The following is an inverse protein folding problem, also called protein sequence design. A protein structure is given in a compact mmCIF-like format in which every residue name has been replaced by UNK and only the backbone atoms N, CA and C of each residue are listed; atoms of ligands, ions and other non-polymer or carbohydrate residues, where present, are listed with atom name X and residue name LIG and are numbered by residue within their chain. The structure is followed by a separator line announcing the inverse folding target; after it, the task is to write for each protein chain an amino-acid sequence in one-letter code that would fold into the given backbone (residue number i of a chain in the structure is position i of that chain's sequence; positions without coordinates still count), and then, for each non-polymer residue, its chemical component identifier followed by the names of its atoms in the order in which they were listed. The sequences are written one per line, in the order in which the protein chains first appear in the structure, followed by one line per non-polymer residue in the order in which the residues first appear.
data_IF_649744855789
#
_entry.id   IF_649744855789
#
_cell.length_a   1.000
_cell.length_b   1.000
_cell.length_c   1.000
_cell.angle_alpha   90.00
_cell.angle_beta   90.00
_cell.angle_gamma   90.00
#
_symmetry.space_group_name_H-M   'P 1'
#
loop_
_entity.id
_entity.type
_entity.pdbx_description
1 polymer ?
#
# COMPACT_ATOMS: atom_id res chain seq x y z
N UNK A 1 8.46 -11.18 -0.83
CA UNK A 1 6.66 -10.48 -0.84
C UNK A 1 5.90 -10.97 0.50
N UNK A 2 5.16 -10.30 0.46
CA UNK A 2 4.20 -10.18 1.37
C UNK A 2 2.95 -11.21 1.10
N UNK A 3 2.84 -12.55 1.92
CA UNK A 3 2.55 -14.04 2.32
C UNK A 3 1.05 -13.82 2.63
N UNK A 4 0.04 -13.98 2.29
CA UNK A 4 -1.35 -14.44 2.71
C UNK A 4 -2.19 -15.71 2.44
N UNK A 5 -3.08 -16.12 2.95
CA UNK A 5 -3.87 -17.68 2.21
C UNK A 5 -4.49 -17.02 1.08
N UNK A 6 -4.62 -17.69 0.13
CA UNK A 6 -6.13 -17.22 -0.75
C UNK A 6 -7.08 -17.74 -0.22
N UNK A 7 -8.36 -16.57 -0.10
CA UNK A 7 -9.01 -17.12 0.05
C UNK A 7 -9.91 -17.66 -0.80
N UNK A 8 -10.35 -17.82 -1.51
CA UNK A 8 -10.05 -18.96 -2.82
C UNK A 8 -9.84 -20.10 -2.54
N UNK A 9 -9.14 -20.52 -2.52
CA UNK A 9 -8.22 -22.20 -3.16
C UNK A 9 -7.59 -22.39 -1.35
N UNK A 10 -7.19 -21.47 -0.31
CA UNK A 10 -6.02 -22.11 0.46
C UNK A 10 -4.65 -21.85 -0.01
N UNK A 11 -4.15 -21.75 -1.38
CA UNK A 11 -3.06 -21.41 -1.47
C UNK A 11 -2.66 -20.19 -0.75
N UNK A 12 -1.25 -20.57 -1.11
CA UNK A 12 -0.19 -19.13 -0.60
C UNK A 12 -0.29 -17.76 -2.30
N UNK A 13 -0.69 -16.47 -1.43
CA UNK A 13 -1.10 -15.98 -2.25
C UNK A 13 0.29 -14.62 -2.03
N UNK A 14 0.79 -13.74 -2.70
CA UNK A 14 1.94 -13.04 -2.88
C UNK A 14 1.34 -11.87 -3.26
N UNK A 15 1.85 -11.12 -2.86
CA UNK A 15 1.51 -9.72 -2.95
C UNK A 15 2.32 -8.38 -2.24
N UNK A 16 2.19 -7.23 -2.88
CA UNK A 16 3.01 -5.94 -2.66
C UNK A 16 2.90 -4.90 -1.65
N UNK A 17 3.15 -4.33 -0.42
CA UNK A 17 2.30 -3.67 0.00
C UNK A 17 1.92 -2.08 -0.50
N UNK A 18 2.34 -2.23 -1.75
CA UNK A 18 2.37 -0.63 -2.55
C UNK A 18 1.07 -0.59 -3.54
N UNK A 19 0.79 -2.02 -3.92
CA UNK A 19 -0.62 -1.97 -4.24
C UNK A 19 -1.87 -1.55 -3.42
N UNK A 20 -1.80 -1.43 -1.97
CA UNK A 20 -2.57 -0.91 -1.60
C UNK A 20 -2.61 0.73 -1.45
N UNK A 21 -2.03 1.42 -2.29
CA UNK A 21 -1.75 2.67 -2.67
C UNK A 21 -1.82 3.05 -4.06
N UNK A 22 -2.06 1.31 -5.09
CA UNK A 22 -2.34 1.59 -6.47
C UNK A 22 -3.96 1.86 -6.90
N UNK A 23 -3.83 2.75 -8.00
CA UNK A 23 -5.41 2.55 -8.11
C UNK A 23 -6.05 1.31 -8.91
N UNK A 24 -5.24 0.32 -9.38
CA UNK A 24 -5.22 -0.60 -9.97
C UNK A 24 -4.71 -2.12 -9.50
N UNK A 25 -4.00 -1.20 -8.17
CA UNK A 25 -3.63 -2.54 -7.14
C UNK A 25 -4.78 -4.09 -6.71
N UNK A 26 -4.43 -5.06 -6.45
CA UNK A 26 -4.96 -6.00 -5.99
C UNK A 26 -5.60 -6.65 -7.61
N UNK A 27 -4.93 -6.29 -8.22
CA UNK A 27 -5.88 -7.31 -9.47
C UNK A 27 -7.26 -5.93 -9.73
N UNK A 28 -6.80 -4.80 -9.79
CA UNK A 28 -7.75 -4.15 -9.95
C UNK A 28 -8.73 -3.42 -9.02
N UNK A 29 -8.63 -4.44 -7.74
CA UNK A 29 -9.47 -4.37 -6.74
C UNK A 29 -10.34 -5.66 -6.99
N UNK A 30 -10.20 -6.79 -7.86
CA UNK A 30 -11.13 -7.35 -8.05
C UNK A 30 -10.31 -8.55 -7.41
N UNK A 31 -9.31 -8.79 -7.37
CA UNK A 31 -8.31 -9.57 -6.30
C UNK A 31 -8.40 -9.92 -4.81
N UNK A 32 -7.64 -10.56 -4.35
CA UNK A 32 -7.45 -10.14 -2.97
C UNK A 32 -7.00 -8.94 -2.20
N UNK A 33 -8.31 -8.13 -1.75
CA UNK A 33 -7.47 -6.68 -0.78
C UNK A 33 -6.75 -7.49 0.33
N UNK A 34 -5.54 -6.42 0.27
CA UNK A 34 -4.57 -6.82 1.50
C UNK A 34 -4.04 -5.34 1.91
N UNK A 35 -4.79 -4.22 1.37
CA UNK A 35 -5.27 -3.06 2.18
C UNK A 35 -4.92 -2.67 3.84
N UNK A 36 -5.82 -3.71 4.29
CA UNK A 36 -6.11 -3.72 5.61
C UNK A 36 -4.73 -4.09 6.60
N UNK A 37 -4.10 -5.13 6.29
CA UNK A 37 -2.53 -5.43 6.67
C UNK A 37 -1.39 -4.60 6.61
N UNK A 38 -2.06 -3.58 5.60
CA UNK A 38 -0.68 -2.37 5.37
C UNK A 38 -1.13 -1.22 6.42
N UNK A 39 -2.98 -1.25 6.17
CA UNK A 39 -3.19 -0.19 7.22
C UNK A 39 -2.74 -0.50 8.84
N UNK A 40 -2.93 -1.74 9.24
CA UNK A 40 -2.71 -3.06 10.49
C UNK A 40 -1.08 -2.60 11.12
N UNK A 41 0.36 -2.13 9.58
CA UNK A 41 1.22 -1.95 10.27
C UNK A 41 1.58 -1.02 10.46
N UNK A 42 0.62 0.29 9.74
CA UNK A 42 0.86 1.54 10.14
C UNK A 42 0.26 2.21 11.21
N UNK A 43 -1.30 1.43 11.74
CA UNK A 43 -1.65 1.91 12.68
C UNK A 43 -0.74 1.38 13.92
N UNK A 44 -0.48 0.23 14.34
CA UNK A 44 1.01 -0.03 15.28
C UNK A 44 1.99 0.63 14.83
N UNK A 45 2.49 0.89 14.07
CA UNK A 45 3.66 2.55 14.36
C UNK A 45 3.08 3.62 14.69
N UNK A 46 1.65 3.82 15.11
CA UNK A 46 0.97 5.25 15.68
C UNK A 46 0.79 5.95 14.95
N UNK A 47 0.50 5.63 13.09
CA UNK A 47 0.03 6.31 12.45
C UNK A 47 -1.15 6.32 12.55
N UNK A 48 -2.13 7.77 12.33
CA UNK A 48 -3.37 7.71 11.86
C UNK A 48 -3.64 7.38 10.52
N UNK A 49 -4.36 6.46 9.33
CA UNK A 49 -4.68 5.75 8.81
C UNK A 49 -5.88 6.05 8.04
N UNK A 50 -6.32 6.85 6.86
CA UNK A 50 -7.39 6.81 6.14
C UNK A 50 -7.77 5.61 5.08
N UNK A 51 -8.80 5.09 4.69
CA UNK A 51 -8.85 3.79 3.73
C UNK A 51 -9.63 4.32 3.14
N UNK A 52 -10.45 4.14 2.18
CA UNK A 52 -11.38 4.61 0.95
C UNK A 52 -11.68 3.71 0.09
N UNK A 53 -12.35 3.58 -0.54
CA UNK A 53 -12.56 3.18 -2.02
C UNK A 53 -13.02 4.01 -2.97
N UNK A 54 -11.14 3.04 -3.92
CA UNK A 54 -11.66 4.11 -5.46
C UNK A 54 -12.37 4.02 -6.38
N UNK A 55 -13.59 4.19 -6.11
CA UNK A 55 -14.94 3.93 -7.31
C UNK A 55 -15.15 1.94 -7.40
N UNK A 56 -15.04 1.69 -8.61
CA UNK A 56 -14.65 0.38 -9.20
C UNK A 56 -13.95 -0.69 -9.08
N UNK A 57 -12.46 0.15 -8.66
CA UNK A 57 -10.61 -0.44 -8.82
C UNK A 57 -10.57 -1.04 -7.62
N UNK A 58 -10.04 -0.14 -6.93
CA UNK A 58 -9.30 -1.06 -5.74
C UNK A 58 -9.90 0.03 -3.97
N UNK A 59 -9.50 -1.01 -2.78
CA UNK A 59 -9.66 -0.16 -1.58
C UNK A 59 -7.91 0.40 -1.62
N UNK A 60 -8.26 1.68 -1.04
CA UNK A 60 -6.73 2.15 -1.18
C UNK A 60 -6.31 3.40 0.04
N UNK A 61 -5.33 3.73 0.45
CA UNK A 61 -5.09 4.11 1.57
C UNK A 61 -4.90 5.60 1.18
N UNK A 62 -5.93 6.55 1.98
CA UNK A 62 -5.91 7.86 1.01
C UNK A 62 -5.34 9.09 2.18
N UNK A 63 -4.87 8.18 3.47
CA UNK A 63 -4.10 9.21 3.96
C UNK A 63 -3.58 8.44 5.19
N UNK A 64 -2.27 8.89 5.20
CA UNK A 64 -1.20 8.80 6.42
C UNK A 64 -0.79 9.78 7.22
N UNK A 65 -1.40 10.39 8.48
CA UNK A 65 -0.75 11.06 9.60
C UNK A 65 0.05 10.43 10.41
N UNK A 66 1.15 11.52 10.49
CA UNK A 66 2.28 11.28 11.95
C UNK A 66 2.21 12.43 13.10
N UNK A 67 1.68 12.19 13.89
CA UNK A 67 2.16 13.66 14.67
C UNK A 67 0.70 15.23 14.19
N UNK A 68 0.06 14.80 13.31
CA UNK A 68 -0.52 15.47 12.38
C UNK A 68 0.34 15.96 11.04
N UNK A 69 1.14 15.41 10.92
CA UNK A 69 1.51 15.50 9.64
C UNK A 69 1.49 14.61 8.30
N UNK A 70 0.36 14.91 7.37
CA UNK A 70 0.42 14.30 6.01
C UNK A 70 1.86 13.26 5.72
N UNK A 71 1.84 12.40 5.31
CA UNK A 71 3.42 11.81 4.91
C UNK A 71 2.62 11.31 3.47
N UNK A 72 1.79 11.53 2.59
CA UNK A 72 1.23 11.55 1.41
C UNK A 72 1.90 13.09 0.90
N UNK A 73 2.50 13.07 -0.30
CA UNK A 73 2.97 14.32 -0.49
C UNK A 73 2.00 14.97 -1.64
N UNK A 74 0.75 15.05 -1.12
CA UNK A 74 -0.24 16.06 -1.84
C UNK A 74 -0.27 16.93 -2.42
N UNK A 75 0.86 17.56 -1.90
CA UNK A 75 1.70 19.16 -2.03
C UNK A 75 2.10 19.34 -2.95
N UNK A 76 2.60 17.96 -3.49
CA UNK A 76 3.73 18.17 -4.37
C UNK A 76 3.20 17.65 -5.91
N UNK A 77 3.50 18.73 -6.70
CA UNK A 77 2.76 19.06 -8.24
C UNK A 77 3.04 17.82 -9.47
N UNK A 78 4.20 17.03 -8.84
CA UNK A 78 4.43 16.07 -9.97
C UNK A 78 4.03 14.71 -9.21
N UNK A 79 3.71 14.78 -7.86
CA UNK A 79 3.04 13.44 -7.53
C UNK A 79 1.66 13.28 -8.09
N UNK A 80 1.18 11.92 -8.43
CA UNK A 80 -0.19 11.38 -8.87
C UNK A 80 0.06 10.31 -7.76
N UNK A 81 -1.17 10.83 -6.75
CA UNK A 81 -2.03 9.57 -6.43
C UNK A 81 -2.41 8.62 -7.24
N UNK A 82 -2.38 7.09 -6.65
CA UNK A 82 -2.68 6.30 -7.48
C UNK A 82 -1.63 5.47 -9.04
N UNK A 83 -0.78 6.70 -8.95
CA UNK A 83 -0.10 6.05 -10.58
C UNK A 83 1.33 6.20 -10.14
N UNK A 84 1.66 6.87 -9.29
CA UNK A 84 3.39 6.55 -8.52
C UNK A 84 3.67 5.24 -7.49
N UNK A 85 4.93 4.78 -7.74
CA UNK A 85 5.35 4.40 -6.67
C UNK A 85 5.58 4.59 -5.50
N UNK A 86 4.73 4.60 -4.16
CA UNK A 86 4.86 5.27 -2.88
C UNK A 86 6.61 4.96 -2.76
N UNK A 87 7.12 4.12 -2.85
CA UNK A 87 8.60 3.79 -2.30
C UNK A 87 9.67 5.33 -3.15
N UNK A 88 8.90 5.81 -4.00
CA UNK A 88 9.83 7.37 -4.45
C UNK A 88 9.98 8.58 -4.32
N UNK A 89 7.94 8.37 -3.18
CA UNK A 89 7.83 9.96 -2.93
C UNK A 89 7.71 9.60 -0.74
N UNK A 90 7.43 8.59 -0.67
CA UNK A 90 7.39 8.19 0.77
C UNK A 90 8.54 8.73 1.52
N UNK A 91 8.41 9.37 2.64
CA UNK A 91 9.49 9.41 3.86
C UNK A 91 10.55 7.87 3.97
N UNK A 92 11.38 7.93 3.70
CA UNK A 92 12.20 6.33 4.00
C UNK A 92 12.41 6.07 5.07
N UNK A 93 12.13 6.28 6.19
CA UNK A 93 11.39 5.29 7.44
C UNK A 93 10.10 4.99 7.42
N UNK A 94 9.17 5.85 6.70
CA UNK A 94 7.41 4.92 6.55
C UNK A 94 8.07 3.64 5.20
N UNK A 95 8.64 3.85 4.72
CA UNK A 95 9.03 2.73 3.30
C UNK A 95 10.02 1.78 4.16
N UNK A 96 10.75 2.09 4.90
CA UNK A 96 11.82 0.85 5.11
C UNK A 96 10.32 0.31 6.70
N UNK A 97 9.09 0.74 7.25
CA UNK A 97 8.66 0.29 8.05
C UNK A 97 8.36 -1.27 7.35
N UNK A 98 7.35 -0.42 6.38
CA UNK A 98 6.73 -1.44 5.54
C UNK A 98 7.49 -2.36 4.62
N UNK A 99 8.04 -2.11 4.46
CA UNK A 99 9.33 -3.45 3.49
C UNK A 99 9.78 -3.95 4.97
N UNK A 100 10.06 -4.10 6.25
CA UNK A 100 10.60 -4.40 6.95
C UNK A 100 9.10 -5.33 7.55
N UNK A 101 8.24 -5.08 7.66
CA UNK A 101 6.81 -5.92 7.97
C UNK A 101 6.28 -6.83 6.69
N UNK A 102 6.44 -6.15 5.29
CA UNK A 102 5.70 -6.92 4.80
C UNK A 102 6.44 -6.56 3.15
N UNK A 103 7.74 -7.50 3.36
CA UNK A 103 8.87 -7.50 2.71
C UNK A 103 8.84 -7.29 1.14
N UNK A 104 8.76 -7.01 0.43
CA UNK A 104 9.00 -7.02 -1.42
C UNK A 104 9.74 -7.90 -1.81
N UNK A 105 9.58 -8.32 -3.10
CA UNK A 105 10.41 -9.79 -4.02
C UNK A 105 11.41 -8.85 -4.60
N UNK A 106 12.85 -9.19 -4.00
CA UNK A 106 13.50 -8.54 -4.77
C UNK A 106 14.08 -9.03 -5.67
N UNK A 107 13.51 -9.77 -6.60
CA UNK A 107 13.87 -10.33 -8.33
C UNK A 107 12.84 -9.48 -9.23
N UNK A 108 11.84 -8.57 -8.85
CA UNK A 108 10.67 -8.21 -10.00
C UNK A 108 10.88 -6.42 -9.64
N UNK A 109 11.26 -6.09 -10.91
CA UNK A 109 10.91 -4.63 -11.40
C UNK A 109 10.00 -4.28 -11.08
N UNK A 110 8.59 -3.33 -10.37
CA UNK A 110 7.48 -3.13 -9.67
C UNK A 110 6.94 -2.88 -11.00
N UNK A 111 5.96 -2.75 -11.86
CA UNK A 111 5.00 -2.67 -13.25
C UNK A 111 3.94 -2.05 -12.00
N UNK A 112 3.80 -0.39 -12.55
CA UNK A 112 2.91 0.46 -12.04
C UNK A 112 2.24 1.13 -13.12
#
# INVERSE_FOLDING_TARGET
MAKSECNACGGTLHWDWTEAFAKFGFGDGDGQIETWQVEDVLTGAGYTVTVEGWGLHNTVITSILKDGIEQIPYANADYRFGYDDPRTFFPADLVRLLDEALPPNKRTPYVW
#
